data_IF_345572104524
#
_entry.id   IF_345572104524
#
_cell.length_a   1.000
_cell.length_b   1.000
_cell.length_c   1.000
_cell.angle_alpha   90.00
_cell.angle_beta   90.00
_cell.angle_gamma   90.00
#
_symmetry.space_group_name_H-M   'P 1'
#
loop_
_entity.id
_entity.type
_entity.pdbx_description
1 polymer ?
#
# COMPACT_ATOMS: atom_id res chain seq x y z
N UNK A 1 -45.66 -9.53 30.23
CA UNK A 1 -45.61 -9.86 28.83
C UNK A 1 -43.98 -8.49 28.62
N UNK A 2 -42.95 -9.31 28.20
CA UNK A 2 -42.13 -8.16 27.74
C UNK A 2 -42.25 -8.29 26.42
N UNK A 3 -42.53 -7.06 25.50
CA UNK A 3 -42.24 -6.76 24.43
C UNK A 3 -41.08 -6.76 23.82
N UNK A 4 -40.83 -7.38 23.44
CA UNK A 4 -39.11 -7.36 22.02
C UNK A 4 -39.60 -6.06 21.74
N UNK A 5 -38.64 -4.63 21.96
CA UNK A 5 -39.01 -3.48 20.97
C UNK A 5 -37.92 -4.15 19.70
N UNK A 6 -37.92 -4.84 18.49
CA UNK A 6 -37.22 -5.04 17.35
C UNK A 6 -36.76 -3.57 17.07
N UNK A 7 -35.21 -3.30 17.11
CA UNK A 7 -35.10 -2.35 16.52
C UNK A 7 -35.14 -2.54 15.40
N UNK A 8 -36.09 -1.30 14.35
CA UNK A 8 -35.76 -1.49 12.92
C UNK A 8 -34.57 -1.66 12.03
N UNK A 9 -33.99 -2.32 11.87
CA UNK A 9 -32.81 -3.30 10.63
C UNK A 9 -32.76 -1.56 9.86
N UNK A 10 -31.63 -0.95 9.68
CA UNK A 10 -31.90 -0.16 8.24
C UNK A 10 -32.16 -0.81 7.20
N UNK A 11 -33.27 0.11 6.59
CA UNK A 11 -33.59 -1.04 5.11
C UNK A 11 -32.58 -0.89 4.15
N UNK A 12 -31.81 -2.07 3.70
CA UNK A 12 -30.71 -2.58 3.34
C UNK A 12 -30.91 -1.93 1.99
N UNK A 13 -30.36 -0.86 1.49
CA UNK A 13 -30.57 0.18 0.11
C UNK A 13 -30.15 -1.47 -1.04
N UNK A 14 -31.32 -1.81 -1.96
CA UNK A 14 -30.75 -3.19 -2.39
C UNK A 14 -30.50 -1.93 -3.79
N UNK A 15 -29.25 -2.20 -3.89
CA UNK A 15 -28.39 -1.75 -5.24
C UNK A 15 -27.96 -2.76 -5.72
N UNK A 16 -27.86 -3.10 -7.19
CA UNK A 16 -27.25 -3.93 -8.16
C UNK A 16 -26.77 -3.73 -9.14
N UNK A 17 -25.79 -4.30 -9.90
CA UNK A 17 -25.09 -3.65 -10.66
C UNK A 17 -24.49 -4.42 -11.50
N UNK A 18 -25.17 -4.75 -13.16
CA UNK A 18 -24.76 -6.16 -14.14
C UNK A 18 -24.12 -5.53 -15.30
N UNK A 19 -23.30 -6.28 -15.36
CA UNK A 19 -22.73 -6.14 -17.21
C UNK A 19 -23.79 -7.13 -17.96
N UNK A 20 -24.30 -6.84 -19.05
CA UNK A 20 -25.08 -7.56 -19.80
C UNK A 20 -24.16 -8.82 -20.92
N UNK A 21 -24.89 -9.04 -21.48
CA UNK A 21 -24.04 -9.64 -22.71
C UNK A 21 -23.60 -8.71 -23.90
N UNK A 22 -24.45 -7.37 -23.97
CA UNK A 22 -23.90 -6.49 -24.99
C UNK A 22 -23.07 -5.25 -24.57
N UNK A 23 -22.08 -5.76 -23.26
CA UNK A 23 -21.40 -5.14 -22.56
C UNK A 23 -21.54 -4.01 -21.71
N UNK A 24 -23.21 -3.91 -21.43
CA UNK A 24 -23.60 -2.70 -21.23
C UNK A 24 -23.59 -2.75 -19.63
N UNK A 25 -23.24 -1.59 -18.86
CA UNK A 25 -23.26 -1.73 -17.12
C UNK A 25 -24.61 -0.65 -16.76
N UNK A 26 -25.28 -1.90 -16.27
CA UNK A 26 -26.83 -1.14 -15.70
C UNK A 26 -26.65 -1.10 -14.37
N UNK A 27 -26.95 -0.19 -13.33
CA UNK A 27 -27.30 -0.22 -12.53
C UNK A 27 -29.41 -0.34 -12.07
N UNK A 28 -29.59 -1.03 -11.36
CA UNK A 28 -30.48 -1.23 -10.78
C UNK A 28 -30.64 -0.83 -9.43
N UNK A 29 -31.37 0.61 -8.59
CA UNK A 29 -31.42 0.59 -7.31
C UNK A 29 -33.03 1.20 -6.94
N UNK A 30 -33.13 1.58 -5.64
CA UNK A 30 -34.11 2.20 -4.62
C UNK A 30 -34.19 3.43 -5.23
N UNK A 31 -35.57 4.48 -5.37
CA UNK A 31 -35.72 5.25 -5.46
C UNK A 31 -36.21 5.47 -4.17
N UNK A 32 -35.92 6.46 -3.43
CA UNK A 32 -36.21 7.37 -2.01
C UNK A 32 -36.85 8.55 -2.32
N UNK A 33 -37.73 8.76 -1.81
CA UNK A 33 -37.97 10.38 -1.88
C UNK A 33 -37.52 11.44 -0.73
N UNK A 34 -37.04 12.03 -0.60
CA UNK A 34 -36.72 12.77 0.95
C UNK A 34 -37.48 12.62 1.99
N UNK A 35 -37.48 12.27 2.96
CA UNK A 35 -38.23 12.21 4.17
C UNK A 35 -39.47 11.26 4.69
N UNK A 36 -39.55 10.48 2.86
CA UNK A 36 -40.69 9.22 3.44
C UNK A 36 -40.06 7.94 3.66
N UNK A 37 -40.03 7.31 4.64
CA UNK A 37 -39.86 5.78 5.15
C UNK A 37 -40.30 4.58 3.55
N UNK A 38 -40.63 4.99 2.82
CA UNK A 38 -41.36 3.59 2.02
C UNK A 38 -40.99 4.38 0.44
N UNK A 39 -40.10 3.06 -0.04
CA UNK A 39 -39.83 3.37 -1.25
C UNK A 39 -40.85 3.37 -2.14
N UNK A 40 -40.28 4.44 -3.34
CA UNK A 40 -41.49 5.04 -4.62
C UNK A 40 -41.03 3.88 -5.45
N UNK A 41 -40.34 3.13 -5.47
CA UNK A 41 -39.68 2.30 -6.74
C UNK A 41 -38.62 2.05 -7.07
N UNK A 42 -38.11 1.25 -8.44
CA UNK A 42 -36.97 1.15 -8.70
C UNK A 42 -36.33 1.58 -9.87
N UNK A 43 -35.58 1.83 -9.84
CA UNK A 43 -34.65 2.55 -11.45
C UNK A 43 -34.01 2.01 -11.94
N UNK A 44 -33.37 1.59 -13.14
CA UNK A 44 -32.67 1.27 -13.67
C UNK A 44 -31.87 2.54 -15.07
N UNK A 45 -30.90 2.14 -14.35
CA UNK A 45 -29.81 3.63 -15.58
C UNK A 45 -28.73 2.58 -16.35
N UNK A 46 -28.62 3.27 -17.25
CA UNK A 46 -27.58 2.36 -18.15
C UNK A 46 -25.99 3.77 -17.99
N UNK A 47 -25.03 2.94 -17.68
CA UNK A 47 -23.80 4.13 -16.59
C UNK A 47 -22.88 3.74 -17.84
N UNK A 48 -23.01 4.36 -18.73
CA UNK A 48 -22.11 3.95 -20.01
C UNK A 48 -20.82 4.98 -19.97
N UNK A 49 -21.07 6.16 -19.59
CA UNK A 49 -19.73 7.53 -19.09
C UNK A 49 -19.09 6.17 -18.42
N UNK A 50 -19.43 5.56 -16.71
CA UNK A 50 -18.57 4.70 -15.99
C UNK A 50 -18.28 3.61 -16.62
N UNK A 51 -19.17 2.47 -17.51
CA UNK A 51 -18.31 1.74 -18.23
C UNK A 51 -17.33 2.16 -18.59
N UNK A 52 -17.06 2.87 -19.54
CA UNK A 52 -15.77 3.76 -20.50
C UNK A 52 -15.21 4.06 -19.05
N UNK A 53 -14.96 4.37 -17.98
CA UNK A 53 -14.17 4.41 -16.97
C UNK A 53 -13.27 4.08 -16.59
N UNK A 54 -14.62 2.46 -16.31
CA UNK A 54 -13.60 1.22 -15.72
C UNK A 54 -12.68 0.40 -17.11
N UNK A 55 -13.52 0.43 -17.95
CA UNK A 55 -12.44 0.14 -19.50
C UNK A 55 -10.96 0.69 -19.86
N UNK A 56 -11.25 2.52 -19.38
CA UNK A 56 -9.68 2.91 -19.18
C UNK A 56 -8.57 2.69 -18.06
N UNK A 57 -9.61 2.60 -16.69
CA UNK A 57 -8.63 1.79 -15.30
C UNK A 57 -8.06 0.72 -16.10
N UNK A 58 -8.73 -0.55 -16.29
CA UNK A 58 -8.32 -1.70 -16.30
C UNK A 58 -7.37 -1.97 -17.88
N UNK A 59 -7.32 -0.90 -18.58
CA UNK A 59 -6.58 -0.61 -19.73
C UNK A 59 -5.24 0.01 -19.03
N UNK A 60 -5.25 0.88 -17.61
CA UNK A 60 -4.07 1.84 -16.76
C UNK A 60 -3.60 0.33 -16.16
N UNK A 61 -4.02 -0.55 -15.34
CA UNK A 61 -3.72 -1.64 -14.60
C UNK A 61 -2.78 -2.32 -15.46
N UNK A 62 -3.37 -2.79 -16.64
CA UNK A 62 -2.61 -3.84 -17.56
C UNK A 62 -1.15 -2.81 -17.95
N UNK A 63 -0.93 -2.07 -18.58
CA UNK A 63 0.45 -0.73 -18.45
C UNK A 63 0.96 -1.08 -17.79
N UNK A 64 0.61 -0.63 -16.22
CA UNK A 64 1.48 -0.54 -15.24
C UNK A 64 1.96 -2.36 -15.14
N UNK A 65 0.79 -3.34 -14.85
CA UNK A 65 1.69 -4.22 -15.01
C UNK A 65 2.41 -5.21 -15.59
N UNK A 66 2.26 -4.86 -16.91
CA UNK A 66 4.24 -4.69 -18.18
C UNK A 66 4.96 -3.86 -17.51
N UNK A 67 4.71 -3.18 -16.67
CA UNK A 67 6.18 -2.14 -16.43
C UNK A 67 6.50 -2.51 -15.12
N UNK A 68 5.77 -3.21 -14.38
CA UNK A 68 6.39 -3.91 -13.05
C UNK A 68 6.55 -5.09 -13.48
N UNK A 69 5.80 -5.86 -14.18
CA UNK A 69 7.03 -7.19 -14.49
C UNK A 69 8.12 -7.23 -15.23
N UNK A 70 8.44 -5.78 -15.79
CA UNK A 70 10.13 -5.74 -16.39
C UNK A 70 10.96 -5.17 -15.43
N UNK A 71 10.90 -4.90 -13.90
CA UNK A 71 11.76 -4.37 -13.10
C UNK A 71 12.28 -6.21 -12.51
N UNK A 72 11.25 -7.24 -12.92
CA UNK A 72 11.90 -8.38 -12.81
C UNK A 72 12.14 -9.56 -13.92
N UNK A 73 12.96 -9.01 -14.84
CA UNK A 73 13.46 -9.77 -15.86
C UNK A 73 13.97 -10.88 -15.49
N UNK A 74 13.22 -12.14 -15.95
CA UNK A 74 13.64 -13.86 -15.21
C UNK A 74 14.55 -14.18 -15.94
N UNK A 75 15.88 -13.28 -16.20
CA UNK A 75 16.93 -13.87 -16.45
C UNK A 75 18.39 -13.53 -15.53
N UNK A 76 18.10 -14.54 -14.53
CA UNK A 76 19.48 -14.61 -13.48
C UNK A 76 20.03 -16.03 -14.30
N UNK A 77 21.39 -15.66 -15.06
CA UNK A 77 22.50 -16.74 -14.97
C UNK A 77 22.49 -17.86 -14.14
N UNK A 78 22.48 -19.35 -14.65
CA UNK A 78 22.60 -19.58 -13.14
C UNK A 78 24.26 -20.05 -12.73
N UNK A 79 23.86 -19.20 -11.38
CA UNK A 79 25.65 -19.38 -10.71
C UNK A 79 25.01 -18.55 -9.74
N UNK A 80 25.09 -18.52 -9.15
CA UNK A 80 25.07 -17.93 -7.34
C UNK A 80 24.33 -16.57 -7.10
N UNK A 81 22.72 -17.10 -6.66
CA UNK A 81 22.16 -16.07 -6.22
C UNK A 81 20.84 -16.65 -4.93
N UNK A 82 20.93 -15.74 -3.71
CA UNK A 82 19.87 -16.46 -2.97
C UNK A 82 18.55 -17.11 -3.32
N UNK A 83 17.91 -18.08 -2.90
CA UNK A 83 17.12 -18.69 -3.49
C UNK A 83 15.45 -17.76 -3.18
N UNK A 84 15.98 -16.38 -2.62
CA UNK A 84 15.04 -15.37 -2.03
C UNK A 84 14.83 -14.31 -2.80
N UNK A 85 14.60 -13.91 -3.91
CA UNK A 85 14.29 -12.56 -4.79
C UNK A 85 13.32 -12.48 -5.12
N UNK A 86 12.96 -11.57 -5.03
CA UNK A 86 11.24 -10.81 -5.62
C UNK A 86 11.61 -11.07 -7.17
N UNK A 87 12.41 -11.66 -7.98
CA UNK A 87 12.30 -11.91 -9.33
C UNK A 87 13.00 -13.45 -9.61
N UNK A 88 12.33 -14.19 -9.07
CA UNK A 88 12.76 -15.66 -9.06
C UNK A 88 11.36 -15.96 -9.91
N UNK A 89 11.38 -16.94 -10.82
CA UNK A 89 10.79 -17.75 -11.84
C UNK A 89 8.91 -18.04 -11.70
N UNK A 90 9.15 -18.50 -10.14
CA UNK A 90 8.00 -19.06 -9.70
C UNK A 90 6.90 -18.00 -8.60
N UNK A 91 7.53 -16.70 -8.86
CA UNK A 91 7.10 -15.20 -8.49
C UNK A 91 6.80 -14.29 -9.32
N UNK A 92 5.37 -14.15 -9.45
CA UNK A 92 4.84 -13.46 -10.44
C UNK A 92 4.70 -11.59 -9.01
N UNK A 93 5.31 -10.86 -9.53
CA UNK A 93 5.50 -9.65 -9.32
C UNK A 93 4.22 -8.77 -8.87
N UNK A 94 3.14 -8.96 -10.52
CA UNK A 94 2.35 -8.69 -10.14
C UNK A 94 0.89 -9.05 -9.82
N UNK A 95 1.28 -10.04 -9.03
CA UNK A 95 0.02 -11.10 -8.22
C UNK A 95 -0.28 -10.50 -7.25
N UNK A 96 -1.04 -9.90 -6.37
CA UNK A 96 -1.98 -9.13 -5.44
C UNK A 96 -1.45 -7.37 -5.32
N UNK A 97 -0.43 -7.30 -6.17
CA UNK A 97 -0.06 -5.92 -6.13
C UNK A 97 -1.32 -5.02 -6.32
N UNK A 98 -1.50 -3.75 -5.15
CA UNK A 98 -2.77 -3.08 -4.94
C UNK A 98 -2.51 -1.43 -5.24
N UNK A 99 -0.81 -1.37 -5.14
CA UNK A 99 -0.12 0.41 -5.54
C UNK A 99 1.46 0.53 -6.03
N UNK A 100 1.85 1.18 -6.89
CA UNK A 100 3.03 1.41 -7.34
C UNK A 100 3.22 2.92 -7.74
N UNK A 101 4.94 3.14 -6.96
CA UNK A 101 5.14 4.62 -6.65
C UNK A 101 6.12 4.23 -7.48
N UNK A 102 6.31 5.14 -8.44
CA UNK A 102 7.48 5.48 -9.35
C UNK A 102 7.76 6.81 -9.58
N UNK A 103 8.70 7.36 -10.15
CA UNK A 103 8.38 9.05 -11.13
C UNK A 103 7.20 10.24 -10.97
N UNK A 104 5.46 9.15 -10.69
CA UNK A 104 4.66 9.86 -11.54
C UNK A 104 4.65 10.96 -10.31
N UNK A 105 5.26 11.74 -10.67
CA UNK A 105 5.29 13.04 -8.96
C UNK A 105 4.60 13.96 -9.45
N UNK A 106 3.89 14.85 -8.83
CA UNK A 106 2.96 16.08 -9.34
C UNK A 106 2.74 17.29 -7.96
N UNK A 107 3.30 18.31 -7.58
CA UNK A 107 2.83 19.06 -6.62
C UNK A 107 3.94 18.97 -5.20
N UNK A 108 2.45 18.11 -4.60
CA UNK A 108 2.93 17.20 -3.12
C UNK A 108 2.25 16.05 -3.15
N UNK A 109 1.86 15.42 -4.22
CA UNK A 109 1.15 14.19 -4.58
C UNK A 109 1.73 13.43 -5.20
N UNK A 110 2.39 11.77 -4.79
CA UNK A 110 3.08 11.27 -5.60
C UNK A 110 1.97 10.27 -5.69
N UNK A 111 1.94 9.77 -6.85
CA UNK A 111 0.84 9.48 -7.61
C UNK A 111 0.93 7.69 -7.48
N UNK A 112 -0.18 7.08 -7.24
CA UNK A 112 -0.04 5.60 -7.07
C UNK A 112 -1.05 5.37 -8.67
N UNK A 113 0.09 4.63 -9.54
CA UNK A 113 -0.29 4.39 -10.93
C UNK A 113 -1.04 3.54 -11.27
N UNK A 114 -1.53 2.86 -9.78
CA UNK A 114 -2.88 1.67 -10.40
C UNK A 114 -4.01 2.71 -9.61
N UNK A 115 -3.68 4.00 -10.18
CA UNK A 115 -4.94 4.72 -9.39
C UNK A 115 -5.86 4.56 -8.53
N UNK A 116 -5.04 3.63 -7.52
CA UNK A 116 -5.71 3.70 -6.15
C UNK A 116 -5.40 5.08 -5.46
N UNK A 117 -4.99 4.62 -4.44
CA UNK A 117 -4.94 6.00 -3.11
C UNK A 117 -3.47 6.44 -3.53
N UNK A 118 -3.30 8.06 -3.91
CA UNK A 118 -2.25 8.66 -3.61
C UNK A 118 -1.39 8.75 -2.44
N UNK A 119 0.44 8.68 -2.13
CA UNK A 119 0.67 9.44 -0.98
C UNK A 119 1.29 10.86 -1.05
N UNK A 120 1.15 11.25 0.09
CA UNK A 120 1.19 12.32 0.40
C UNK A 120 2.93 12.92 0.88
N UNK A 121 3.08 14.01 -0.32
CA UNK A 121 4.54 14.47 -0.18
C UNK A 121 4.58 15.45 1.84
N UNK A 122 5.64 15.01 2.63
CA UNK A 122 5.30 16.13 3.65
C UNK A 122 6.62 16.57 3.63
N UNK A 123 6.59 17.59 3.90
CA UNK A 123 8.00 18.71 4.25
C UNK A 123 8.61 18.81 5.71
N UNK A 124 9.59 18.12 6.01
CA UNK A 124 10.32 18.28 7.33
C UNK A 124 11.08 19.70 7.69
N UNK A 125 11.63 20.70 6.58
CA UNK A 125 12.23 21.53 6.90
C UNK A 125 11.46 22.57 5.86
N UNK A 126 11.95 23.36 5.99
CA UNK A 126 11.63 25.08 5.07
C UNK A 126 12.49 24.80 4.06
N UNK A 127 13.48 23.87 3.99
CA UNK A 127 14.50 23.65 2.61
C UNK A 127 13.68 22.48 2.03
N UNK A 128 13.39 21.69 2.37
CA UNK A 128 12.79 20.31 1.92
C UNK A 128 12.65 20.55 0.23
N UNK A 129 12.82 19.57 -0.61
CA UNK A 129 12.79 19.15 -1.80
C UNK A 129 12.15 17.99 -2.12
N UNK A 130 11.09 17.74 -3.47
CA UNK A 130 11.19 16.83 -4.06
C UNK A 130 10.98 17.12 -5.40
N UNK A 131 11.86 15.67 -5.72
CA UNK A 131 11.98 15.96 -7.10
C UNK A 131 11.97 14.47 -8.18
N UNK A 132 11.16 14.38 -9.13
CA UNK A 132 11.13 12.98 -9.99
C UNK A 132 12.28 12.86 -10.57
N UNK A 133 12.52 11.64 -10.25
CA UNK A 133 13.97 11.10 -11.36
C UNK A 133 13.81 10.29 -12.04
N UNK A 134 13.51 10.96 -13.28
CA UNK A 134 13.36 10.37 -14.97
C UNK A 134 14.53 9.63 -14.55
N UNK A 135 14.64 8.42 -15.62
CA UNK A 135 15.80 7.40 -15.82
C UNK A 135 16.58 8.18 -16.70
N UNK A 136 17.39 8.84 -16.01
CA UNK A 136 19.04 8.91 -17.42
C UNK A 136 18.75 7.77 -18.22
N UNK A 137 19.28 7.66 -19.38
CA UNK A 137 19.54 6.59 -20.29
C UNK A 137 20.95 5.55 -19.80
N UNK A 138 21.43 5.84 -18.76
CA UNK A 138 22.34 4.94 -17.96
C UNK A 138 22.07 4.07 -16.44
N UNK A 139 20.83 4.66 -15.94
CA UNK A 139 20.29 4.17 -14.38
C UNK A 139 18.86 3.73 -14.90
N UNK A 140 18.49 2.55 -14.45
CA UNK A 140 17.65 1.68 -15.23
C UNK A 140 16.20 1.68 -13.61
N UNK A 141 16.80 3.06 -13.16
CA UNK A 141 15.12 3.49 -12.52
C UNK A 141 14.96 4.57 -11.79
N UNK A 142 13.29 4.69 -12.43
CA UNK A 142 12.33 5.96 -12.04
C UNK A 142 11.97 5.49 -10.62
N UNK A 143 11.94 7.21 -10.46
CA UNK A 143 11.74 7.25 -8.57
C UNK A 143 11.44 8.65 -8.04
N UNK A 144 11.63 8.91 -7.11
CA UNK A 144 11.08 10.28 -6.71
C UNK A 144 12.92 10.26 -5.30
N UNK A 145 12.94 11.34 -5.70
CA UNK A 145 14.38 11.71 -4.74
C UNK A 145 14.20 12.86 -3.63
N UNK A 146 13.98 12.44 -1.96
CA UNK A 146 13.55 13.82 -1.39
C UNK A 146 14.77 14.30 -0.29
N UNK A 147 14.70 15.02 0.31
CA UNK A 147 15.26 15.94 0.59
C UNK A 147 14.74 16.80 1.91
N UNK A 148 15.17 16.29 3.42
CA UNK A 148 14.67 16.52 4.07
C UNK A 148 12.94 16.79 3.84
N UNK A 149 12.26 15.85 2.84
CA UNK A 149 11.08 15.29 2.59
C UNK A 149 10.83 13.87 3.07
N UNK A 150 9.74 13.76 3.16
CA UNK A 150 9.15 12.07 3.04
C UNK A 150 7.77 12.24 2.60
N UNK A 151 7.12 11.08 2.46
CA UNK A 151 6.14 10.55 1.78
C UNK A 151 5.11 9.82 2.41
N UNK A 152 3.83 10.24 2.68
CA UNK A 152 2.40 8.97 3.42
C UNK A 152 1.57 8.38 2.72
N UNK A 153 1.80 7.65 3.09
CA UNK A 153 0.99 6.33 2.33
C UNK A 153 -0.45 6.31 3.06
N UNK A 154 -1.57 6.23 2.82
CA UNK A 154 -2.47 6.20 4.31
C UNK A 154 -3.67 5.27 3.75
N UNK A 155 -3.30 4.04 5.38
CA UNK A 155 -3.78 2.97 4.87
C UNK A 155 -5.57 2.84 5.91
N UNK A 156 -5.67 3.63 7.17
CA UNK A 156 -6.84 3.61 8.19
C UNK A 156 -7.38 4.76 7.68
N UNK A 157 -6.42 6.10 7.14
CA UNK A 157 -7.51 7.62 7.30
C UNK A 157 -7.99 7.46 6.15
N UNK A 158 -8.43 7.19 5.85
CA UNK A 158 -9.42 7.09 4.06
C UNK A 158 -10.92 7.01 4.60
N UNK A 159 -10.85 7.35 6.14
CA UNK A 159 -12.56 7.99 6.20
C UNK A 159 -13.84 6.58 6.19
N UNK A 160 -14.79 6.64 5.57
CA UNK A 160 -16.13 5.39 5.37
C UNK A 160 -14.72 3.98 4.29
N UNK A 161 -14.34 4.41 3.32
CA UNK A 161 -13.68 3.54 2.76
C UNK A 161 -12.35 3.48 2.53
N UNK A 162 -11.98 2.31 3.60
CA UNK A 162 -10.65 1.83 3.38
C UNK A 162 -10.25 1.11 2.90
N UNK A 163 -9.75 1.23 1.58
CA UNK A 163 -9.25 0.31 0.29
C UNK A 163 -8.28 -0.39 1.06
N UNK A 164 -7.30 -0.22 1.62
CA UNK A 164 -6.08 -0.89 2.13
C UNK A 164 -6.19 -1.63 3.79
N UNK A 165 -7.72 -1.88 4.12
CA UNK A 165 -7.86 -2.55 5.39
C UNK A 165 -7.19 -4.24 5.48
N UNK A 166 -6.76 -4.72 4.51
CA UNK A 166 -5.82 -5.56 4.31
C UNK A 166 -5.14 -5.62 4.74
N UNK A 167 -3.99 -4.86 4.76
CA UNK A 167 -2.40 -3.98 5.78
C UNK A 167 -2.71 -4.51 7.04
N UNK A 168 -3.95 -4.12 7.43
CA UNK A 168 -3.88 -4.87 8.63
C UNK A 168 -3.73 -6.07 9.51
N UNK A 169 -3.65 -6.98 8.41
CA UNK A 169 -3.76 -8.47 8.67
C UNK A 169 -2.10 -9.06 8.02
N UNK A 170 -1.94 -8.74 6.54
CA UNK A 170 -0.78 -9.70 5.83
C UNK A 170 -0.54 -8.05 4.83
N UNK A 171 0.88 -7.62 4.74
CA UNK A 171 1.53 -7.19 3.50
C UNK A 171 2.37 -7.14 3.47
N UNK A 172 3.32 -6.69 2.17
CA UNK A 172 4.34 -6.57 1.65
C UNK A 172 4.80 -5.51 1.48
N UNK A 173 5.33 -4.32 1.95
CA UNK A 173 6.00 -3.14 0.99
C UNK A 173 7.13 -3.36 0.82
N UNK A 174 7.98 -2.93 -0.57
CA UNK A 174 8.99 -3.18 -1.26
C UNK A 174 9.31 -1.50 -1.98
N UNK A 175 10.59 -1.19 -1.30
CA UNK A 175 11.17 0.12 -2.14
C UNK A 175 12.69 -0.16 -2.70
N UNK A 176 12.93 0.40 -3.72
CA UNK A 176 14.30 0.19 -4.09
C UNK A 176 15.03 1.86 -2.98
N UNK A 177 16.13 1.64 -2.20
CA UNK A 177 16.20 3.28 -2.01
C UNK A 177 18.05 3.21 -2.27
N UNK A 178 18.36 4.50 -2.59
CA UNK A 178 19.71 5.13 -3.02
C UNK A 178 19.87 6.34 -1.55
N UNK A 179 20.69 5.95 -0.92
CA UNK A 179 21.17 7.46 0.13
C UNK A 179 22.15 7.79 -0.53
N UNK A 180 21.88 9.25 -1.23
CA UNK A 180 22.94 10.41 -1.20
C UNK A 180 23.93 11.01 -0.01
N UNK A 181 24.64 10.50 0.04
CA UNK A 181 25.47 10.30 1.06
C UNK A 181 25.49 10.09 2.51
N UNK A 182 26.40 10.52 3.30
CA UNK A 182 26.55 10.14 5.36
C UNK A 182 25.88 10.90 5.90
N UNK A 183 24.67 10.62 6.61
CA UNK A 183 23.87 11.34 7.93
C UNK A 183 24.87 12.11 8.50
N UNK A 184 24.50 13.26 8.59
CA UNK A 184 25.32 14.22 9.58
C UNK A 184 25.61 14.19 10.93
N UNK A 185 24.33 12.99 11.43
CA UNK A 185 24.19 12.78 12.54
C UNK A 185 24.58 11.83 13.06
N UNK A 186 24.09 11.72 14.77
CA UNK A 186 24.45 10.59 15.15
C UNK A 186 22.48 9.87 15.10
N UNK A 187 21.80 10.58 15.10
CA UNK A 187 20.29 9.92 14.78
C UNK A 187 20.39 9.42 13.63
N UNK A 188 19.51 7.89 13.66
CA UNK A 188 19.26 7.23 12.23
C UNK A 188 18.05 7.90 11.37
N UNK A 189 18.32 7.97 10.47
CA UNK A 189 17.35 8.38 9.34
C UNK A 189 16.58 7.33 8.74
N UNK A 190 15.11 7.56 8.98
CA UNK A 190 13.81 6.55 8.46
C UNK A 190 13.83 6.64 7.19
N UNK A 191 13.98 5.05 6.48
CA UNK A 191 13.91 5.24 4.67
C UNK A 191 12.73 4.75 4.69
N UNK A 192 11.57 3.75 5.50
CA UNK A 192 10.53 3.04 4.83
C UNK A 192 10.18 2.58 6.18
N UNK A 193 8.75 2.48 6.35
CA UNK A 193 8.15 2.17 8.04
C UNK A 193 6.55 2.06 7.50
N UNK A 194 6.19 1.05 8.70
CA UNK A 194 4.55 1.32 9.09
C UNK A 194 4.00 2.07 10.36
N UNK A 195 3.48 2.83 10.48
CA UNK A 195 2.93 3.48 11.77
C UNK A 195 1.40 3.62 12.03
N UNK A 196 1.35 3.05 13.16
CA UNK A 196 -0.20 2.71 13.68
C UNK A 196 -0.55 3.86 13.51
N UNK A 197 -2.19 4.24 13.81
CA UNK A 197 -3.11 5.39 14.08
C UNK A 197 -3.08 5.38 15.47
N UNK A 198 -2.22 5.31 16.40
CA UNK A 198 -2.68 6.01 17.64
C UNK A 198 -2.11 7.27 18.10
N UNK A 199 -2.52 7.68 19.27
CA UNK A 199 -1.65 9.13 19.75
C UNK A 199 -0.04 9.05 19.87
N UNK A 200 0.31 7.78 20.29
CA UNK A 200 2.29 7.87 20.49
C UNK A 200 2.42 7.50 19.02
N UNK A 201 1.60 7.46 17.80
CA UNK A 201 2.82 7.50 16.39
C UNK A 201 3.18 6.28 16.35
N UNK A 202 2.96 5.31 16.91
CA UNK A 202 4.04 3.94 17.01
C UNK A 202 4.49 3.22 15.83
N UNK A 203 5.72 3.17 15.86
CA UNK A 203 6.48 2.26 14.35
C UNK A 203 6.37 1.08 14.61
N UNK A 204 5.15 0.50 13.94
CA UNK A 204 5.34 -0.99 13.64
C UNK A 204 6.29 -1.82 13.11
N UNK A 205 6.89 -1.70 12.22
CA UNK A 205 8.01 -1.71 11.17
C UNK A 205 8.80 -0.46 10.70
N UNK A 206 10.04 -0.76 11.04
CA UNK A 206 11.08 0.66 10.45
C UNK A 206 11.76 -0.06 9.95
N UNK A 207 12.71 0.53 8.82
CA UNK A 207 13.74 0.60 8.24
C UNK A 207 14.83 1.71 8.28
N UNK A 208 15.63 1.71 8.78
CA UNK A 208 16.59 3.23 9.22
C UNK A 208 18.01 3.02 8.71
N UNK A 209 18.85 4.21 8.59
CA UNK A 209 20.07 3.93 8.41
C UNK A 209 20.66 5.00 8.98
N UNK A 210 21.54 4.62 9.57
CA UNK A 210 23.23 5.44 10.51
C UNK A 210 24.57 4.73 10.39
N UNK A 211 25.06 5.74 9.85
CA UNK A 211 26.64 5.38 9.63
C UNK A 211 26.82 3.66 9.30
N UNK A 212 26.26 4.25 7.71
CA UNK A 212 26.57 2.88 6.87
C UNK A 212 26.30 1.53 7.17
N UNK A 213 25.40 1.52 8.47
CA UNK A 213 24.35 0.32 8.61
C UNK A 213 23.21 0.30 8.37
N UNK A 214 22.31 -0.28 7.86
CA UNK A 214 20.87 -0.81 8.23
C UNK A 214 20.33 -0.97 9.95
N UNK A 215 18.92 -0.46 10.08
CA UNK A 215 18.78 -0.58 10.88
C UNK A 215 17.33 -1.35 10.80
N UNK A 216 16.80 -2.27 11.43
CA UNK A 216 15.20 -2.52 11.54
C UNK A 216 14.92 -2.58 12.79
N UNK A 217 13.81 -1.72 13.11
CA UNK A 217 12.90 -1.57 14.23
C UNK A 217 11.62 -2.00 14.08
N UNK A 218 11.53 -3.52 15.12
CA UNK A 218 10.32 -3.83 15.17
C UNK A 218 9.39 -3.61 16.34
N UNK A 219 8.32 -3.24 16.26
CA UNK A 219 7.56 -3.10 17.70
C UNK A 219 6.35 -3.64 18.09
N UNK A 220 6.12 -4.43 18.83
CA UNK A 220 4.66 -5.49 18.98
C UNK A 220 4.42 -4.89 19.60
N UNK A 221 2.83 -4.60 19.65
CA UNK A 221 2.02 -4.67 20.75
C UNK A 221 1.65 -6.09 20.90
N UNK A 222 1.87 -6.36 22.28
CA UNK A 222 1.43 -7.72 22.89
C UNK A 222 -0.47 -7.77 22.87
N UNK A 223 -1.22 -8.31 22.53
CA UNK A 223 -2.71 -8.31 22.53
C UNK A 223 -2.72 -8.66 24.32
N UNK A 224 -3.54 -7.77 24.53
CA UNK A 224 -3.78 -7.52 26.45
C UNK A 224 -4.12 -8.47 26.84
N UNK A 225 -3.44 -9.35 27.68
CA UNK A 225 -3.65 -10.85 28.42
C UNK A 225 -2.68 -11.50 28.26
N UNK A 226 -1.37 -11.12 27.67
CA UNK A 226 -0.26 -12.62 27.67
C UNK A 226 1.16 -11.40 28.32
N UNK A 227 1.62 -12.34 29.47
CA UNK A 227 2.82 -11.51 30.15
C UNK A 227 4.13 -12.28 29.61
N UNK A 228 4.67 -11.50 29.06
CA UNK A 228 6.18 -12.31 28.34
C UNK A 228 7.08 -12.26 29.67
N UNK A 229 7.74 -13.89 29.93
CA UNK A 229 9.05 -13.94 30.33
C UNK A 229 9.79 -14.30 29.35
N UNK A 230 10.96 -12.91 29.45
CA UNK A 230 12.07 -13.06 29.33
C UNK A 230 12.68 -13.19 28.12
N UNK A 231 13.81 -12.93 26.72
CA UNK A 231 14.39 -11.79 27.41
C UNK A 231 15.19 -11.56 25.31
N UNK A 232 16.13 -10.59 25.55
CA UNK A 232 16.98 -9.56 24.71
C UNK A 232 17.53 -9.94 22.94
N UNK A 233 17.42 -8.92 22.23
CA UNK A 233 18.42 -8.99 21.80
C UNK A 233 19.05 -9.77 20.81
N UNK A 234 18.77 -9.84 19.60
CA UNK A 234 18.95 -10.80 18.24
C UNK A 234 19.49 -9.73 17.14
N UNK A 235 21.22 -10.32 16.56
CA UNK A 235 21.94 -9.42 15.26
C UNK A 235 21.85 -10.00 14.87
N UNK A 236 20.92 -10.28 13.82
CA UNK A 236 21.16 -10.84 12.42
C UNK A 236 22.11 -10.26 11.41
N UNK A 237 23.17 -11.25 11.10
CA UNK A 237 23.84 -11.29 9.72
C UNK A 237 22.98 -10.77 8.61
N UNK A 238 24.14 -10.28 7.97
CA UNK A 238 24.06 -10.37 6.78
C UNK A 238 23.43 -11.28 5.53
N UNK A 239 22.34 -11.72 4.92
CA UNK A 239 22.43 -12.64 3.89
C UNK A 239 21.52 -13.64 4.39
N UNK A 240 20.64 -13.71 5.57
CA UNK A 240 19.94 -14.55 6.42
C UNK A 240 18.33 -14.21 6.45
N UNK A 241 17.20 -14.69 6.37
CA UNK A 241 15.75 -14.34 6.36
C UNK A 241 15.87 -15.29 7.98
N UNK A 242 15.26 -14.15 8.80
CA UNK A 242 14.92 -14.72 10.11
C UNK A 242 13.42 -14.69 10.21
N UNK A 243 13.01 -15.96 10.26
CA UNK A 243 11.29 -16.06 10.86
C UNK A 243 11.29 -15.90 12.30
N UNK A 244 11.72 -14.57 12.89
CA UNK A 244 11.15 -14.40 13.79
C UNK A 244 9.84 -14.64 14.38
N UNK A 245 9.25 -15.31 15.64
CA UNK A 245 7.95 -15.73 16.07
C UNK A 245 6.99 -14.97 15.56
N UNK A 246 6.39 -15.53 14.58
CA UNK A 246 5.59 -15.66 13.54
C UNK A 246 5.35 -15.83 12.43
N UNK A 247 4.73 -17.08 11.96
CA UNK A 247 4.06 -17.52 10.56
C UNK A 247 3.51 -16.44 9.58
N UNK A 248 3.20 -15.14 10.03
CA UNK A 248 2.87 -14.28 8.60
C UNK A 248 3.74 -12.65 8.44
N UNK A 249 4.84 -12.58 8.87
CA UNK A 249 5.89 -11.83 8.71
C UNK A 249 7.10 -12.17 8.11
N UNK A 250 7.11 -12.04 6.58
CA UNK A 250 8.84 -12.05 6.57
C UNK A 250 9.78 -11.27 5.83
N UNK A 251 10.41 -10.82 6.97
CA UNK A 251 11.19 -9.37 7.04
C UNK A 251 12.83 -10.57 6.19
N UNK A 252 12.67 -9.53 4.66
CA UNK A 252 14.25 -10.08 4.35
C UNK A 252 14.98 -9.04 4.20
N UNK A 253 15.81 -9.33 4.88
CA UNK A 253 17.42 -8.49 4.97
C UNK A 253 18.05 -8.44 3.20
N UNK A 254 17.94 -7.47 2.52
CA UNK A 254 18.47 -7.32 1.48
C UNK A 254 20.12 -6.74 1.25
#
# INVERSE_FOLDING_TARGET
>A
GKTRKRLPLPPCCTKVVKINNNEELIALYEKRKVGEETSSGMVSVRLTAELQRVKDVLKTWKEVDVRVSKLCPSQSHAGDRPTVTPCSSNFNITDGLVGFFSDNFFGKTWKDEYLGVNATVRDGTAAATVAAVAAAATKASEGVTFRGAWAEWPVGKQGENQLYHFANYNFTLVATVSIDGEPKGDTPIPLMGVKLNDDEKTVLLGLSYKKKKVGIAVQWREPEGVQPHLGATDTVPSGHCATERHPRLRVCRW
#
